data_IF_629548304252
#
_entry.id   IF_629548304252
#
_cell.length_a   1.000
_cell.length_b   1.000
_cell.length_c   1.000
_cell.angle_alpha   90.00
_cell.angle_beta   90.00
_cell.angle_gamma   90.00
#
_symmetry.space_group_name_H-M   'P 1'
#
loop_
_entity.id
_entity.type
_entity.pdbx_description
1 polymer ?
#
# COMPACT_ATOMS: atom_id res chain seq x y z
N UNK A 1 -12.62 -11.38 1.18
CA UNK A 1 -11.91 -12.01 1.97
C UNK A 1 -11.27 -13.26 0.97
N UNK A 2 -9.98 -12.61 1.31
CA UNK A 2 -9.17 -14.15 0.65
C UNK A 2 -7.46 -13.92 0.69
N UNK A 3 -7.25 -15.12 1.25
CA UNK A 3 -5.55 -14.79 1.81
C UNK A 3 -4.59 -15.18 0.76
N UNK A 4 -5.27 -15.88 -0.20
CA UNK A 4 -4.35 -15.61 -1.89
C UNK A 4 -4.63 -14.52 -2.76
N UNK A 5 -5.12 -13.52 -2.28
CA UNK A 5 -5.23 -12.45 -3.30
C UNK A 5 -3.91 -11.70 -2.79
N UNK A 6 -3.70 -11.63 -4.07
CA UNK A 6 -2.17 -10.77 -4.44
C UNK A 6 -1.95 -8.94 -3.84
N UNK A 7 -3.99 -8.93 -3.33
CA UNK A 7 -3.57 -7.56 -3.30
C UNK A 7 -4.13 -7.17 -2.06
N UNK A 8 -5.22 -8.32 -1.69
CA UNK A 8 -5.92 -7.71 -0.11
C UNK A 8 -5.91 -9.45 0.73
N UNK A 9 -4.59 -10.43 0.20
CA UNK A 9 -4.30 -11.12 1.61
C UNK A 9 -4.36 -10.79 2.76
N UNK A 10 -3.59 -9.62 3.42
CA UNK A 10 -3.41 -9.12 4.16
C UNK A 10 -4.77 -8.73 5.14
N UNK A 11 -5.91 -8.73 4.40
CA UNK A 11 -7.54 -8.05 4.85
C UNK A 11 -7.81 -9.32 6.24
N UNK A 12 -7.29 -10.65 5.86
CA UNK A 12 -7.46 -11.35 6.67
C UNK A 12 -6.73 -10.65 8.27
N UNK A 13 -5.87 -11.01 7.99
CA UNK A 13 -5.24 -10.55 9.78
C UNK A 13 -5.22 -9.42 10.02
N UNK A 14 -6.05 -8.37 9.11
CA UNK A 14 -6.65 -7.00 9.87
C UNK A 14 -7.70 -7.27 10.27
N UNK A 15 -8.71 -8.29 9.94
CA UNK A 15 -9.78 -8.81 10.82
C UNK A 15 -10.03 -9.33 11.81
N UNK A 16 -8.73 -10.78 11.88
CA UNK A 16 -8.77 -11.26 12.83
C UNK A 16 -8.08 -10.38 14.42
N UNK A 17 -6.99 -9.42 14.31
CA UNK A 17 -6.90 -8.66 14.96
C UNK A 17 -7.83 -7.43 15.25
N UNK A 18 -9.14 -7.20 14.55
CA UNK A 18 -9.61 -6.47 15.26
C UNK A 18 -10.80 -7.49 15.74
N UNK A 19 -10.96 -8.70 15.70
CA UNK A 19 -11.68 -9.17 16.34
C UNK A 19 -11.04 -9.78 17.60
N UNK A 20 -9.84 -9.26 18.47
CA UNK A 20 -9.42 -9.43 19.41
C UNK A 20 -9.81 -8.17 20.11
N UNK A 21 -10.29 -7.22 19.64
CA UNK A 21 -10.62 -5.84 20.03
C UNK A 21 -11.91 -5.46 20.53
N UNK A 22 -13.08 -6.53 19.43
CA UNK A 22 -14.27 -6.24 19.54
C UNK A 22 -15.20 -7.75 20.07
N UNK A 23 -16.06 -7.75 20.21
CA UNK A 23 -17.04 -8.69 20.67
C UNK A 23 -17.55 -9.14 19.69
N UNK A 24 -17.76 -8.63 18.78
CA UNK A 24 -18.32 -9.50 17.24
C UNK A 24 -17.87 -8.39 16.03
N UNK A 25 -17.36 -9.09 14.74
CA UNK A 25 -17.02 -8.26 13.92
C UNK A 25 -17.78 -8.65 12.91
N UNK A 26 -18.49 -8.24 12.26
CA UNK A 26 -19.35 -8.27 10.69
C UNK A 26 -18.44 -8.06 9.95
N UNK A 27 -17.91 -8.57 8.91
CA UNK A 27 -17.51 -8.69 7.52
C UNK A 27 -18.36 -8.68 6.46
N UNK A 28 -18.60 -7.44 5.49
CA UNK A 28 -19.83 -7.41 4.13
C UNK A 28 -18.38 -7.11 2.90
N UNK A 29 -18.52 -8.00 1.86
CA UNK A 29 -17.52 -8.20 1.13
C UNK A 29 -17.77 -8.68 -0.09
N UNK A 30 -17.66 -7.76 -1.32
CA UNK A 30 -17.71 -8.13 -2.39
C UNK A 30 -16.95 -9.70 -2.84
N UNK A 31 -15.92 -9.69 -3.00
CA UNK A 31 -15.89 -11.13 -3.36
C UNK A 31 -15.20 -11.93 -2.20
N UNK A 32 -15.32 -13.65 -2.37
CA UNK A 32 -14.86 -14.21 -1.02
C UNK A 32 -14.02 -15.44 -1.70
N UNK A 33 -13.39 -15.55 -1.26
CA UNK A 33 -11.52 -16.97 -1.79
C UNK A 33 -11.62 -17.56 -0.10
N UNK A 34 -10.26 -18.31 0.15
CA UNK A 34 -10.10 -19.32 1.15
C UNK A 34 -9.44 -18.46 2.18
N UNK A 35 -10.04 -18.70 3.23
CA UNK A 35 -9.80 -17.39 4.35
C UNK A 35 -10.25 -17.95 5.51
N UNK A 36 -9.23 -17.70 6.73
CA UNK A 36 -9.40 -18.25 8.30
C UNK A 36 -9.94 -16.84 8.74
N UNK A 37 -10.41 -17.13 9.84
CA UNK A 37 -10.95 -16.30 10.81
C UNK A 37 -11.48 -16.64 12.20
N UNK A 38 -11.57 -15.85 13.65
CA UNK A 38 -11.58 -16.00 14.40
C UNK A 38 -13.17 -16.39 14.53
N UNK A 39 -13.59 -16.92 15.66
CA UNK A 39 -15.28 -17.55 16.01
C UNK A 39 -16.17 -16.46 16.20
N UNK A 40 -15.79 -15.50 16.47
CA UNK A 40 -16.45 -14.10 16.78
C UNK A 40 -16.64 -12.92 15.61
N UNK A 41 -15.96 -13.78 14.10
CA UNK A 41 -15.74 -13.21 13.06
C UNK A 41 -17.30 -13.63 12.15
N UNK A 42 -18.11 -12.70 11.87
CA UNK A 42 -18.94 -13.58 10.94
C UNK A 42 -18.48 -12.66 9.29
N UNK A 43 -18.51 -13.58 8.37
CA UNK A 43 -18.15 -12.94 7.04
C UNK A 43 -19.50 -13.41 6.24
N UNK A 44 -19.83 -11.76 5.19
CA UNK A 44 -21.10 -11.49 4.43
C UNK A 44 -20.45 -11.67 3.27
N UNK A 45 -20.99 -12.30 2.23
CA UNK A 45 -20.71 -12.05 0.32
C UNK A 45 -21.88 -11.02 -0.06
N UNK A 46 -21.84 -10.24 -0.47
CA UNK A 46 -22.83 -9.80 -2.00
C UNK A 46 -22.42 -9.82 -3.44
N UNK A 47 -21.22 -10.44 -3.75
CA UNK A 47 -20.82 -10.51 -4.51
C UNK A 47 -21.12 -9.35 -6.11
N UNK A 48 -19.88 -8.94 -5.80
CA UNK A 48 -19.89 -7.64 -6.73
C UNK A 48 -19.31 -8.23 -7.81
N UNK A 49 -19.84 -7.78 -8.69
CA UNK A 49 -19.58 -8.38 -10.41
C UNK A 49 -18.66 -6.71 -11.07
N UNK A 50 -17.48 -6.97 -11.46
CA UNK A 50 -16.87 -6.07 -12.16
C UNK A 50 -17.62 -5.81 -13.26
N UNK A 51 -17.63 -4.72 -13.82
CA UNK A 51 -18.48 -3.83 -14.97
C UNK A 51 -19.57 -3.94 -14.65
N UNK A 52 -20.50 -4.59 -13.72
CA UNK A 52 -21.84 -4.42 -13.53
C UNK A 52 -22.16 -3.70 -11.73
N UNK A 53 -21.48 -2.21 -12.35
CA UNK A 53 -21.88 -1.31 -10.99
C UNK A 53 -23.08 -1.40 -10.06
N UNK A 54 -24.11 -1.08 -10.82
CA UNK A 54 -25.34 -0.34 -10.71
C UNK A 54 -26.16 -2.07 -9.73
N UNK A 55 -25.67 -3.22 -10.51
CA UNK A 55 -26.47 -4.51 -9.81
C UNK A 55 -25.83 -4.68 -8.77
N UNK A 56 -24.90 -4.51 -8.75
CA UNK A 56 -23.46 -4.68 -7.93
C UNK A 56 -23.64 -4.09 -6.39
N UNK A 57 -24.14 -3.08 -6.42
CA UNK A 57 -24.35 -1.44 -5.75
C UNK A 57 -26.23 -2.09 -4.98
N UNK A 58 -27.29 -2.57 -5.55
CA UNK A 58 -28.16 -3.04 -5.11
C UNK A 58 -27.73 -4.33 -4.03
N UNK A 59 -27.23 -5.25 -4.70
CA UNK A 59 -26.78 -6.56 -4.29
C UNK A 59 -26.48 -6.22 -2.25
N UNK A 60 -25.40 -4.88 -2.51
CA UNK A 60 -24.56 -4.51 -1.40
C UNK A 60 -25.68 -3.66 -0.61
N UNK A 61 -26.29 -2.85 -1.08
CA UNK A 61 -27.39 -2.28 -0.28
C UNK A 61 -28.27 -3.32 0.63
N UNK A 62 -29.07 -4.57 -0.74
CA UNK A 62 -29.91 -5.12 0.03
C UNK A 62 -29.08 -5.90 1.36
N UNK A 63 -28.07 -6.62 0.97
CA UNK A 63 -27.48 -7.35 2.24
C UNK A 63 -26.94 -6.38 3.63
N UNK A 64 -26.30 -4.98 3.34
CA UNK A 64 -26.10 -4.27 4.04
C UNK A 64 -27.25 -3.86 4.93
N UNK A 65 -28.52 -3.43 4.43
CA UNK A 65 -29.54 -3.67 4.97
C UNK A 65 -29.87 -4.80 6.08
N UNK A 66 -30.20 -5.66 5.09
CA UNK A 66 -30.75 -7.28 5.98
C UNK A 66 -29.81 -7.55 7.40
N UNK A 67 -28.60 -6.92 7.16
CA UNK A 67 -27.56 -6.91 8.44
C UNK A 67 -27.71 -5.85 9.41
N UNK A 68 -28.27 -4.55 9.50
CA UNK A 68 -28.56 -3.54 10.29
C UNK A 68 -29.47 -3.60 10.93
N UNK A 69 -31.23 -4.64 10.15
CA UNK A 69 -32.35 -5.23 10.91
C UNK A 69 -31.94 -6.45 11.88
N UNK A 70 -31.03 -7.18 11.40
CA UNK A 70 -30.61 -8.38 12.19
C UNK A 70 -29.57 -8.01 13.49
N UNK A 71 -28.79 -6.98 13.74
CA UNK A 71 -27.52 -7.01 14.18
C UNK A 71 -27.34 -5.44 15.08
N UNK A 72 -26.87 -4.76 16.27
CA UNK A 72 -27.00 -3.50 16.57
C UNK A 72 -25.25 -3.49 16.25
N UNK A 73 -24.72 -2.29 15.17
CA UNK A 73 -23.73 -1.95 14.73
C UNK A 73 -23.38 -0.46 15.98
N UNK A 74 -21.98 -0.55 16.78
CA UNK A 74 -21.28 0.31 17.44
C UNK A 74 -20.40 1.04 16.27
N UNK A 75 -20.57 0.91 15.12
CA UNK A 75 -19.36 1.33 14.72
C UNK A 75 -19.49 0.56 12.94
N UNK A 76 -18.86 1.56 12.18
CA UNK A 76 -18.79 0.81 10.41
C UNK A 76 -17.58 1.45 10.06
N UNK A 77 -16.76 0.58 9.29
CA UNK A 77 -15.53 0.72 8.77
C UNK A 77 -15.20 0.48 7.26
N UNK A 78 -15.42 1.87 6.39
CA UNK A 78 -15.52 1.05 4.89
C UNK A 78 -14.01 1.41 4.57
N UNK A 79 -13.52 0.02 3.94
CA UNK A 79 -12.11 0.16 3.89
C UNK A 79 -12.13 0.40 2.15
N UNK A 80 -11.30 1.64 1.30
CA UNK A 80 -11.47 1.43 0.19
C UNK A 80 -12.55 1.82 -0.76
N UNK A 81 -13.53 1.71 0.23
CA UNK A 81 -15.00 1.93 -0.65
C UNK A 81 -15.88 2.57 -0.79
N UNK A 82 -15.07 3.99 -1.09
CA UNK A 82 -16.19 5.31 -1.16
C UNK A 82 -17.32 5.52 -2.08
N UNK A 83 -17.44 4.63 -2.93
CA UNK A 83 -18.87 4.55 -3.60
C UNK A 83 -19.73 4.20 -2.37
N UNK A 84 -19.86 2.57 -1.95
CA UNK A 84 -20.32 2.08 -0.94
C UNK A 84 -20.78 3.07 0.31
N UNK A 85 -19.44 3.39 0.74
CA UNK A 85 -19.09 4.47 2.15
C UNK A 85 -20.42 6.04 1.65
N UNK A 86 -20.70 6.59 0.16
CA UNK A 86 -21.47 7.07 0.11
C UNK A 86 -23.04 7.30 -0.10
N UNK A 87 -23.15 5.33 0.11
CA UNK A 87 -24.80 5.19 -0.18
C UNK A 87 -24.98 5.06 1.56
N UNK A 88 -23.85 4.18 1.87
CA UNK A 88 -24.82 3.95 3.57
C UNK A 88 -24.44 4.97 4.65
N UNK A 89 -24.02 6.24 4.20
CA UNK A 89 -23.70 7.10 5.30
C UNK A 89 -24.59 8.03 5.55
N UNK A 90 -25.61 7.95 4.95
CA UNK A 90 -26.80 8.46 5.20
C UNK A 90 -27.74 7.65 5.96
N UNK A 91 -28.05 7.00 5.95
CA UNK A 91 -28.49 5.39 7.06
C UNK A 91 -27.60 5.32 8.75
N UNK A 92 -26.45 5.44 8.44
CA UNK A 92 -25.50 5.14 9.40
C UNK A 92 -25.41 6.66 10.28
N UNK A 93 -25.77 7.87 9.04
CA UNK A 93 -25.96 9.16 10.30
C UNK A 93 -27.26 9.40 10.87
N UNK A 94 -28.24 8.78 10.65
CA UNK A 94 -29.73 9.00 10.34
C UNK A 94 -30.05 7.80 11.53
N UNK A 95 -29.61 6.76 11.81
CA UNK A 95 -29.28 5.82 13.03
C UNK A 95 -28.19 6.01 13.91
N UNK A 96 -27.29 6.94 14.04
CA UNK A 96 -26.17 7.49 14.62
C UNK A 96 -25.19 6.66 14.70
N UNK A 97 -25.28 5.45 14.28
CA UNK A 97 -24.16 4.69 14.28
C UNK A 97 -22.56 4.96 13.35
N UNK A 98 -21.81 5.10 14.39
CA UNK A 98 -20.41 5.97 13.99
C UNK A 98 -20.01 5.00 12.90
N UNK A 99 -18.99 5.72 11.58
CA UNK A 99 -19.04 5.69 10.13
C UNK A 99 -17.82 6.25 9.70
N UNK A 100 -16.82 5.54 9.90
CA UNK A 100 -15.37 5.27 9.34
C UNK A 100 -15.17 5.50 8.04
N UNK A 101 -14.41 6.11 6.76
CA UNK A 101 -13.84 5.80 5.09
C UNK A 101 -12.66 5.81 5.45
N UNK A 102 -11.89 4.18 5.09
CA UNK A 102 -10.24 4.25 4.97
C UNK A 102 -10.18 4.63 3.69
N UNK A 103 -9.44 5.83 3.18
CA UNK A 103 -9.00 6.54 2.26
C UNK A 103 -7.86 6.66 1.67
N UNK A 104 -6.28 5.92 1.22
CA UNK A 104 -5.46 6.49 0.95
C UNK A 104 -5.16 6.41 -0.42
N UNK A 105 -5.42 7.09 -0.94
CA UNK A 105 -5.78 7.71 -2.34
C UNK A 105 -5.26 8.85 -2.49
N UNK A 106 -4.36 9.64 -3.41
CA UNK A 106 -4.80 11.34 -4.15
C UNK A 106 -5.29 11.41 -4.95
N UNK A 107 -6.41 10.26 -5.47
CA UNK A 107 -7.51 10.93 -6.55
C UNK A 107 -8.76 11.58 -5.68
N UNK A 108 -9.39 12.87 -6.07
CA UNK A 108 -10.70 12.65 -4.98
C UNK A 108 -11.58 12.72 -6.54
N UNK A 109 -12.82 13.15 -5.63
CA UNK A 109 -13.62 12.53 -6.53
C UNK A 109 -15.09 13.06 -5.52
N UNK A 110 -16.80 13.09 -5.96
CA UNK A 110 -17.77 13.20 -5.82
C UNK A 110 -18.27 12.29 -4.47
N UNK A 111 -17.58 10.95 -4.14
CA UNK A 111 -17.76 10.36 -3.39
C UNK A 111 -17.42 10.16 -2.07
N UNK A 112 -16.27 10.45 -2.43
CA UNK A 112 -15.12 10.60 -1.73
C UNK A 112 -15.75 12.06 -1.00
N UNK A 113 -16.12 13.19 -1.39
CA UNK A 113 -16.57 14.58 -0.80
C UNK A 113 -17.83 14.33 -0.38
N UNK A 114 -18.81 13.53 -0.47
CA UNK A 114 -20.50 13.15 0.04
C UNK A 114 -19.94 12.64 1.49
N UNK A 115 -18.76 11.56 1.10
CA UNK A 115 -18.28 10.35 2.52
C UNK A 115 -17.54 11.40 3.93
N UNK A 116 -16.77 12.40 2.81
CA UNK A 116 -16.61 13.56 3.65
C UNK A 116 -17.61 14.23 4.72
N UNK A 117 -18.65 14.64 3.76
CA UNK A 117 -19.63 15.51 4.47
C UNK A 117 -20.59 14.64 5.72
N UNK A 118 -20.90 13.54 5.34
CA UNK A 118 -22.19 12.44 5.99
C UNK A 118 -21.12 11.29 6.95
N UNK A 119 -19.85 10.67 6.88
CA UNK A 119 -19.39 9.98 8.07
C UNK A 119 -18.91 10.60 8.87
N UNK A 120 -18.32 9.91 9.88
CA UNK A 120 -17.40 10.74 11.46
C UNK A 120 -16.02 11.13 11.12
N UNK A 121 -15.59 10.65 9.88
CA UNK A 121 -14.22 10.86 9.69
C UNK A 121 -13.71 9.82 8.63
N UNK A 122 -12.77 10.52 7.67
CA UNK A 122 -11.66 9.60 6.85
C UNK A 122 -10.67 9.50 7.59
N UNK A 123 -10.29 7.97 7.52
CA UNK A 123 -8.49 7.52 7.91
C UNK A 123 -7.89 7.25 6.76
N UNK A 124 -6.54 7.75 6.99
CA UNK A 124 -5.51 7.47 5.67
C UNK A 124 -4.24 6.74 6.24
N UNK A 125 -3.76 6.71 5.55
CA UNK A 125 -1.68 6.09 5.81
C UNK A 125 -1.00 7.41 5.94
N UNK A 126 -1.28 8.36 5.54
CA UNK A 126 -0.75 9.81 5.57
C UNK A 126 -1.84 11.23 5.42
N UNK A 127 -1.25 12.51 5.56
CA UNK A 127 -2.19 13.24 5.86
C UNK A 127 -2.47 13.59 4.31
N UNK A 128 -0.70 13.48 3.67
CA UNK A 128 -0.46 13.66 1.54
C UNK A 128 -1.30 12.72 0.72
N UNK A 129 -1.42 11.14 1.67
CA UNK A 129 -1.75 10.01 1.12
C UNK A 129 -3.68 10.26 0.85
N UNK A 130 -4.20 11.22 1.14
CA UNK A 130 -5.67 11.64 1.00
C UNK A 130 -5.70 13.18 0.37
N UNK A 131 -6.57 13.25 -0.52
CA UNK A 131 -6.71 14.58 -1.15
C UNK A 131 -7.39 15.65 -0.22
N UNK A 132 -8.31 14.94 0.74
CA UNK A 132 -9.10 16.07 1.84
C UNK A 132 -8.60 16.32 3.04
N UNK A 133 -8.85 17.27 3.61
CA UNK A 133 -7.76 18.22 4.50
C UNK A 133 -8.83 18.43 5.91
N UNK A 134 -8.35 18.62 6.91
CA UNK A 134 -9.33 18.97 8.36
C UNK A 134 -8.99 18.05 9.31
N UNK A 135 -10.03 18.57 10.12
CA UNK A 135 -10.20 17.96 11.49
C UNK A 135 -10.45 16.51 11.79
N UNK A 136 -11.37 16.15 10.76
CA UNK A 136 -11.95 14.67 10.62
C UNK A 136 -11.32 13.62 9.71
N UNK A 137 -9.73 14.01 9.02
CA UNK A 137 -8.85 12.69 8.46
C UNK A 137 -8.00 12.45 9.79
N UNK A 138 -7.80 11.30 9.76
CA UNK A 138 -7.16 10.89 10.62
C UNK A 138 -5.99 9.74 9.87
N UNK A 139 -4.55 10.39 10.52
CA UNK A 139 -3.51 9.63 9.28
C UNK A 139 -2.76 9.03 10.37
N UNK A 140 -2.84 7.33 10.14
CA UNK A 140 -2.37 6.52 11.19
C UNK A 140 -1.13 5.36 10.61
N UNK A 141 -0.81 5.69 9.39
CA UNK A 141 0.36 4.57 9.46
C UNK A 141 -0.73 4.02 7.77
N UNK A 142 0.77 2.94 7.46
CA UNK A 142 0.05 1.32 6.85
C UNK A 142 -0.01 0.99 7.77
N UNK A 143 -0.49 -0.74 7.52
CA UNK A 143 -0.98 -1.65 8.33
C UNK A 143 0.75 -2.68 7.45
N UNK A 144 1.64 -3.03 7.83
CA UNK A 144 2.27 -3.83 7.44
C UNK A 144 2.94 -4.72 8.57
N UNK A 145 2.75 -5.62 8.25
CA UNK A 145 3.25 -7.08 9.78
C UNK A 145 5.03 -7.37 9.61
N UNK A 146 5.22 -7.22 10.69
CA UNK A 146 6.64 -6.91 11.01
C UNK A 146 6.89 -7.90 11.28
N UNK A 147 6.19 -8.80 11.73
CA UNK A 147 7.04 -10.60 11.94
C UNK A 147 7.44 -11.66 10.28
N UNK A 148 6.42 -10.68 9.69
CA UNK A 148 6.51 -11.36 8.32
C UNK A 148 7.56 -11.02 7.04
N UNK A 149 8.26 -9.57 7.64
CA UNK A 149 9.17 -8.96 7.05
C UNK A 149 10.30 -8.44 7.56
N UNK A 150 11.20 -9.60 7.87
CA UNK A 150 12.01 -9.64 8.77
C UNK A 150 13.76 -8.99 8.09
N UNK A 151 14.27 -8.65 9.05
CA UNK A 151 15.20 -7.29 9.04
C UNK A 151 16.53 -8.15 8.02
N UNK A 152 16.82 -8.09 7.08
CA UNK A 152 17.92 -8.36 6.15
C UNK A 152 19.02 -8.11 7.56
N UNK A 153 20.15 -9.28 7.66
CA UNK A 153 20.97 -9.18 8.70
C UNK A 153 22.23 -8.67 8.52
N UNK A 154 22.54 -8.72 7.03
CA UNK A 154 23.77 -8.24 6.08
C UNK A 154 23.19 -7.62 4.91
N UNK A 155 23.56 -6.47 5.26
CA UNK A 155 23.60 -5.27 3.42
C UNK A 155 25.13 -6.00 2.64
N UNK A 156 24.94 -5.99 1.75
CA UNK A 156 25.85 -6.73 0.68
C UNK A 156 26.11 -4.77 0.06
N UNK A 157 27.65 -4.86 -0.31
CA UNK A 157 28.09 -3.84 -0.66
C UNK A 157 29.65 -4.35 -1.72
N UNK A 158 29.47 -3.54 -3.07
CA UNK A 158 28.83 -2.72 -3.56
C UNK A 158 27.15 -2.99 -3.96
N UNK A 159 26.37 -1.80 -3.72
CA UNK A 159 24.89 -2.42 -4.52
C UNK A 159 25.07 -2.19 -5.68
N UNK A 160 24.70 -3.65 -6.28
CA UNK A 160 24.49 -4.23 -7.84
C UNK A 160 22.94 -4.58 -7.82
N UNK A 161 22.44 -4.90 -7.23
CA UNK A 161 20.75 -6.42 -7.60
C UNK A 161 19.79 -4.89 -6.64
N UNK A 162 19.54 -4.09 -7.96
CA UNK A 162 17.70 -3.24 -7.62
C UNK A 162 16.95 -4.00 -8.22
N UNK A 163 16.22 -3.72 -7.08
CA UNK A 163 14.88 -4.47 -7.51
C UNK A 163 13.19 -3.29 -7.29
N UNK A 164 12.40 -3.62 -8.41
CA UNK A 164 11.10 -2.77 -8.02
C UNK A 164 9.56 -3.89 -7.75
N UNK A 165 8.90 -4.15 -7.03
CA UNK A 165 8.08 -5.05 -7.35
C UNK A 165 6.88 -4.12 -6.42
N UNK A 166 5.48 -3.77 -7.94
CA UNK A 166 4.57 -3.23 -8.03
C UNK A 166 3.69 -3.46 -9.49
N UNK A 167 2.43 -3.07 -9.08
CA UNK A 167 1.86 -3.31 -10.05
C UNK A 167 2.14 -2.49 -11.46
N UNK A 168 2.13 -2.91 -12.56
CA UNK A 168 2.19 -2.65 -14.36
C UNK A 168 1.42 -1.51 -14.53
N UNK A 169 0.88 -0.96 -13.47
CA UNK A 169 0.15 0.26 -13.62
C UNK A 169 0.90 2.22 -14.37
N UNK A 170 0.43 2.98 -15.27
CA UNK A 170 1.36 3.92 -15.27
C UNK A 170 1.73 4.81 -14.24
N UNK A 171 0.92 4.64 -13.44
CA UNK A 171 0.74 5.83 -12.31
C UNK A 171 2.25 4.79 -11.64
N UNK A 172 2.91 4.07 -11.96
CA UNK A 172 4.02 3.16 -11.25
C UNK A 172 5.20 3.88 -11.77
N UNK A 173 5.24 4.39 -12.78
CA UNK A 173 6.50 5.08 -13.43
C UNK A 173 7.14 3.96 -14.23
N UNK A 174 7.26 3.12 -14.13
CA UNK A 174 7.74 1.70 -14.58
C UNK A 174 9.26 1.93 -15.79
N UNK A 175 8.88 2.27 -16.87
CA UNK A 175 9.25 2.68 -17.85
C UNK A 175 10.17 3.96 -17.25
N UNK A 176 10.09 4.56 -16.73
CA UNK A 176 10.65 5.93 -16.19
C UNK A 176 11.98 4.93 -14.89
N UNK A 177 11.52 4.26 -14.11
CA UNK A 177 12.88 3.26 -13.25
C UNK A 177 13.78 2.88 -14.44
N UNK A 178 13.31 2.42 -15.30
CA UNK A 178 14.04 1.49 -15.97
C UNK A 178 14.87 2.24 -17.30
N UNK A 179 14.57 3.43 -17.21
CA UNK A 179 15.13 4.82 -18.21
C UNK A 179 16.30 5.37 -17.44
N UNK A 180 15.87 5.46 -16.23
CA UNK A 180 16.84 6.26 -15.03
C UNK A 180 18.24 5.50 -14.44
N UNK A 181 17.24 3.90 -14.47
CA UNK A 181 18.51 3.48 -14.18
C UNK A 181 19.43 3.06 -14.99
N UNK A 182 19.02 2.86 -16.67
CA UNK A 182 20.05 2.55 -17.51
C UNK A 182 20.99 3.67 -18.16
N UNK A 183 20.58 4.95 -18.09
CA UNK A 183 21.36 5.81 -17.42
C UNK A 183 22.64 5.83 -16.57
N UNK A 184 22.24 5.88 -15.50
CA UNK A 184 23.08 5.59 -13.71
C UNK A 184 24.09 4.45 -14.58
N UNK A 185 23.87 3.38 -15.67
CA UNK A 185 25.10 2.13 -16.12
C UNK A 185 25.99 2.90 -16.55
N UNK A 186 26.01 3.82 -17.08
CA UNK A 186 26.96 4.55 -17.58
C UNK A 186 28.20 5.23 -16.56
N UNK A 187 28.00 4.89 -15.30
CA UNK A 187 28.42 5.08 -14.35
C UNK A 187 28.40 4.21 -13.22
N UNK A 188 27.60 3.10 -13.55
CA UNK A 188 27.98 1.71 -12.55
C UNK A 188 27.26 0.32 -13.69
N UNK A 189 28.15 0.06 -14.46
CA UNK A 189 27.84 -0.83 -15.15
C UNK A 189 26.98 -2.31 -14.62
N UNK A 190 27.54 -2.50 -13.44
CA UNK A 190 27.53 -3.65 -12.95
C UNK A 190 26.02 -3.61 -12.33
N UNK A 191 25.50 -2.65 -12.76
CA UNK A 191 24.10 -2.42 -11.69
C UNK A 191 23.00 -3.51 -12.40
N UNK A 192 22.13 -4.16 -11.57
CA UNK A 192 21.00 -5.64 -12.16
C UNK A 192 19.83 -5.08 -11.74
N UNK A 193 18.80 -4.69 -12.74
CA UNK A 193 17.53 -4.34 -12.04
C UNK A 193 16.16 -6.03 -12.43
N UNK A 194 15.83 -5.95 -11.54
CA UNK A 194 14.86 -6.95 -11.86
C UNK A 194 13.49 -6.34 -11.01
N UNK A 195 11.84 -6.12 -11.96
CA UNK A 195 11.22 -5.97 -12.22
C UNK A 195 10.27 -6.88 -11.85
N UNK A 196 9.53 -6.93 -10.92
CA UNK A 196 8.29 -8.08 -10.35
C UNK A 196 6.79 -7.34 -10.38
N UNK A 197 5.91 -7.96 -11.35
CA UNK A 197 4.47 -7.24 -11.02
C UNK A 197 3.71 -7.51 -12.11
N UNK A 198 2.61 -7.61 -12.21
CA UNK A 198 1.37 -8.03 -13.47
C UNK A 198 0.63 -6.49 -13.09
N UNK A 199 -0.01 -6.33 -14.47
CA UNK A 199 -1.04 -5.32 -14.40
C UNK A 199 -2.36 -4.96 -13.82
N UNK A 200 -2.82 -4.61 -13.10
CA UNK A 200 -3.99 -4.28 -12.04
C UNK A 200 -5.15 -4.49 -12.59
N UNK A 201 -5.03 -4.71 -13.99
CA UNK A 201 -6.33 -5.25 -14.99
C UNK A 201 -6.08 -5.54 -16.48
N UNK A 202 -6.88 -5.81 -16.95
CA UNK A 202 -6.36 -5.98 -18.75
C UNK A 202 -6.71 -4.94 -19.04
N UNK A 203 -6.75 -3.82 -19.03
CA UNK A 203 -6.80 -1.91 -19.60
C UNK A 203 -5.27 -2.02 -19.52
N UNK A 204 -4.35 -2.11 -18.65
CA UNK A 204 -3.48 -1.89 -18.25
C UNK A 204 -2.01 -3.11 -19.15
N UNK A 205 -2.79 -4.04 -19.54
CA UNK A 205 -1.99 -5.15 -20.66
C UNK A 205 -0.74 -4.39 -21.56
N UNK A 206 -1.41 -3.69 -22.73
CA UNK A 206 -0.59 -2.97 -23.21
C UNK A 206 0.27 -2.40 -23.18
N UNK A 207 -0.06 -1.56 -21.83
CA UNK A 207 1.04 -0.57 -21.14
C UNK A 207 2.05 -1.68 -20.93
N UNK A 208 1.79 -2.71 -20.02
CA UNK A 208 3.05 -3.77 -19.70
C UNK A 208 3.55 -4.15 -20.37
N UNK A 209 3.15 -4.62 -21.73
CA UNK A 209 3.59 -4.97 -23.42
C UNK A 209 4.59 -3.60 -23.87
N UNK A 210 4.13 -2.53 -24.13
CA UNK A 210 4.89 -1.52 -24.52
C UNK A 210 6.07 -0.99 -23.79
N UNK A 211 6.03 -1.42 -22.22
CA UNK A 211 7.33 -1.32 -21.42
C UNK A 211 8.21 -2.15 -21.31
N UNK A 212 7.75 -3.28 -21.80
CA UNK A 212 8.78 -4.95 -22.02
C UNK A 212 9.27 -4.21 -23.55
N UNK A 213 8.28 -4.23 -24.52
CA UNK A 213 8.66 -4.05 -25.80
C UNK A 213 10.01 -2.93 -26.02
N UNK A 214 9.80 -1.64 -25.50
CA UNK A 214 10.70 -0.57 -25.80
C UNK A 214 12.39 -1.13 -24.51
N UNK A 215 11.96 -1.78 -23.83
CA UNK A 215 13.49 -2.13 -23.08
C UNK A 215 13.77 -3.14 -23.77
N UNK A 216 13.67 -4.35 -24.44
CA UNK A 216 13.33 -5.55 -25.07
C UNK A 216 15.38 -5.90 -25.14
N UNK A 217 16.28 -4.64 -25.96
CA UNK A 217 16.77 -5.04 -25.34
C UNK A 217 17.92 -5.01 -24.50
N UNK A 218 17.67 -3.91 -23.76
CA UNK A 218 17.95 -3.90 -22.13
C UNK A 218 18.24 -5.35 -21.46
N UNK A 219 16.60 -6.04 -21.76
CA UNK A 219 16.51 -7.69 -21.23
C UNK A 219 17.63 -8.59 -21.75
N UNK A 220 17.83 -8.27 -22.98
CA UNK A 220 18.75 -9.26 -24.33
C UNK A 220 20.20 -9.50 -23.51
N UNK A 221 20.69 -7.89 -23.18
CA UNK A 221 21.66 -7.77 -22.78
C UNK A 221 21.88 -8.10 -21.06
N UNK A 222 21.14 -8.39 -20.36
CA UNK A 222 20.68 -9.30 -19.28
C UNK A 222 21.24 -8.62 -18.37
N UNK A 223 20.98 -7.27 -18.05
CA UNK A 223 21.01 -6.51 -16.83
C UNK A 223 19.28 -6.32 -16.32
N UNK A 224 18.50 -5.92 -16.99
CA UNK A 224 16.83 -5.95 -16.84
C UNK A 224 16.20 -7.22 -17.24
N UNK A 225 15.54 -7.94 -16.38
CA UNK A 225 14.32 -8.97 -15.92
C UNK A 225 13.09 -8.32 -15.71
N UNK A 226 12.06 -8.46 -16.50
CA UNK A 226 10.76 -8.49 -16.14
C UNK A 226 10.43 -10.09 -15.42
N UNK A 227 9.73 -10.08 -14.28
CA UNK A 227 9.04 -10.89 -13.68
C UNK A 227 7.81 -11.01 -13.38
N UNK A 228 6.75 -12.11 -13.28
CA UNK A 228 5.46 -11.48 -13.02
C UNK A 228 5.23 -11.20 -11.60
N UNK A 229 3.73 -11.06 -11.22
CA UNK A 229 3.83 -11.22 -10.33
C UNK A 229 3.54 -12.33 -9.46
N UNK A 230 3.95 -11.92 -7.78
CA UNK A 230 4.87 -13.31 -6.96
C UNK A 230 3.70 -13.31 -5.95
N UNK A 231 3.35 -14.20 -5.31
CA UNK A 231 2.69 -14.67 -3.90
C UNK A 231 3.32 -13.71 -2.65
N UNK A 232 2.44 -13.09 -2.15
CA UNK A 232 2.74 -11.79 -0.57
C UNK A 232 3.75 -12.89 0.00
N UNK A 233 3.38 -14.21 0.17
CA UNK A 233 4.39 -14.70 0.76
C UNK A 233 6.10 -15.13 0.72
N UNK A 234 6.29 -14.75 -0.63
CA UNK A 234 7.77 -15.20 -1.33
C UNK A 234 8.09 -13.13 -1.37
N UNK A 235 7.12 -12.73 -0.88
CA UNK A 235 7.97 -11.29 -1.53
C UNK A 235 8.82 -10.72 -0.15
N UNK A 236 9.05 -11.19 1.23
CA UNK A 236 10.17 -10.62 1.88
C UNK A 236 11.48 -11.55 1.60
N UNK A 237 11.41 -12.97 1.41
CA UNK A 237 12.63 -13.42 0.68
C UNK A 237 13.26 -13.05 -0.70
N UNK A 238 12.20 -12.33 -0.99
CA UNK A 238 12.33 -11.67 -2.79
C UNK A 238 13.70 -10.22 -2.46
N UNK A 239 13.20 -9.76 -1.49
CA UNK A 239 13.49 -8.37 -1.45
C UNK A 239 15.06 -8.79 -0.99
N UNK A 240 15.01 -9.88 0.22
CA UNK A 240 16.11 -9.75 0.91
C UNK A 240 17.44 -10.41 -0.12
N UNK A 241 17.12 -10.99 -1.47
CA UNK A 241 17.99 -11.10 -2.75
C UNK A 241 18.66 -9.92 -2.88
N UNK A 242 18.38 -8.99 -3.00
CA UNK A 242 18.15 -7.48 -3.31
C UNK A 242 18.99 -6.66 -2.63
N UNK A 243 20.07 -6.09 -3.15
CA UNK A 243 20.46 -4.78 -2.31
C UNK A 243 19.93 -3.38 -2.43
N UNK A 244 19.01 -2.94 -3.26
CA UNK A 244 18.26 -1.78 -3.31
C UNK A 244 17.14 -1.76 -3.72
N UNK A 245 15.90 -1.25 -3.08
CA UNK A 245 15.10 -1.30 -3.60
C UNK A 245 14.58 0.14 -4.46
N UNK A 246 13.58 0.42 -5.49
CA UNK A 246 13.87 1.40 -6.74
C UNK A 246 12.52 1.56 -6.97
N UNK A 247 11.96 2.80 -6.92
CA UNK A 247 10.13 3.11 -6.50
C UNK A 247 10.31 4.64 -7.34
N UNK A 248 9.24 4.85 -7.82
CA UNK A 248 8.86 6.29 -8.91
C UNK A 248 7.73 6.65 -8.64
N UNK A 249 6.27 5.80 -7.98
CA UNK A 249 5.40 6.38 -7.84
C UNK A 249 4.92 7.12 -6.71
N UNK A 250 4.38 8.64 -7.48
CA UNK A 250 4.32 9.95 -6.87
C UNK A 250 3.50 10.15 -5.88
N UNK A 251 2.75 9.07 -5.82
CA UNK A 251 0.78 9.49 -4.96
C UNK A 251 0.91 9.37 -3.80
N UNK A 252 -0.24 8.20 -3.08
CA UNK A 252 -0.06 7.68 -1.66
C UNK A 252 1.13 7.37 -1.05
N UNK A 253 1.37 6.81 0.28
CA UNK A 253 2.54 6.31 0.48
C UNK A 253 2.03 4.43 -0.05
N UNK A 254 2.70 4.05 -0.70
CA UNK A 254 2.61 3.23 -1.45
C UNK A 254 3.26 1.87 0.10
N UNK A 255 2.41 0.80 -0.14
CA UNK A 255 2.88 0.29 0.88
C UNK A 255 4.03 -0.84 0.70
N UNK A 256 4.42 -1.13 -0.30
CA UNK A 256 5.46 -1.58 -1.02
C UNK A 256 7.21 -0.95 -0.54
N UNK A 257 6.77 0.31 -0.55
CA UNK A 257 8.00 1.25 0.23
C UNK A 257 8.38 0.75 1.57
N UNK A 258 7.00 0.54 2.27
CA UNK A 258 7.15 0.57 3.82
C UNK A 258 7.55 -1.04 4.19
N UNK A 259 7.13 -2.01 3.23
CA UNK A 259 7.73 -3.49 3.38
C UNK A 259 9.00 -3.42 2.85
N UNK A 260 9.52 -2.98 2.09
CA UNK A 260 11.13 -2.80 1.51
C UNK A 260 11.88 -2.32 2.65
N UNK A 261 11.59 -1.24 3.58
CA UNK A 261 11.84 -0.63 4.45
C UNK A 261 11.82 -1.52 5.44
N UNK A 262 11.17 -2.02 6.18
CA UNK A 262 10.73 -3.52 6.73
C UNK A 262 11.71 -4.40 6.85
N UNK A 263 12.00 -4.85 5.38
CA UNK A 263 12.73 -5.83 5.25
C UNK A 263 14.21 -5.20 5.14
N UNK A 264 14.46 -4.40 5.81
CA UNK A 264 15.87 -3.43 6.39
C UNK A 264 17.00 -3.72 4.97
N UNK A 265 16.40 -3.07 3.51
CA UNK A 265 16.74 -2.75 2.25
C UNK A 265 17.31 -1.60 2.09
N UNK A 266 18.02 -1.13 1.57
CA UNK A 266 18.05 0.59 1.43
C UNK A 266 16.84 0.83 0.24
N UNK A 267 16.34 1.60 0.54
CA UNK A 267 15.14 2.75 -0.80
C UNK A 267 15.52 3.93 -1.21
N UNK A 268 15.74 3.65 -2.59
CA UNK A 268 15.36 4.71 -3.42
C UNK A 268 14.40 5.27 -4.04
N UNK A 269 13.55 6.19 -3.83
CA UNK A 269 12.51 6.55 -4.18
C UNK A 269 12.07 8.37 -4.55
N UNK A 270 11.51 8.52 -5.08
CA UNK A 270 10.65 9.92 -5.44
C UNK A 270 9.00 9.98 -4.98
N UNK A 271 8.94 9.24 -4.24
CA UNK A 271 7.46 9.66 -3.25
C UNK A 271 7.73 10.56 -2.25
N UNK A 272 7.09 11.52 -2.17
CA UNK A 272 6.56 12.46 -1.97
C UNK A 272 6.47 12.19 -0.11
N UNK A 273 5.56 11.02 0.39
CA UNK A 273 4.55 10.91 1.55
C UNK A 273 5.98 9.85 2.12
N UNK A 274 6.94 9.69 1.57
CA UNK A 274 7.75 8.64 1.61
C UNK A 274 9.13 9.35 2.67
N UNK A 275 9.04 10.28 1.84
CA UNK A 275 10.74 11.73 2.03
C UNK A 275 10.24 12.14 3.12
N UNK A 276 8.71 12.14 3.46
CA UNK A 276 8.06 13.68 4.49
C UNK A 276 8.37 12.73 5.89
N UNK A 277 8.27 11.76 5.79
CA UNK A 277 8.45 10.62 6.56
C UNK A 277 9.50 10.23 7.10
N UNK A 278 10.81 9.74 6.39
CA UNK A 278 12.19 9.11 6.40
C UNK A 278 13.47 10.47 5.95
N UNK A 279 12.77 11.55 5.05
CA UNK A 279 14.16 11.71 4.45
C UNK A 279 14.55 11.79 3.54
N UNK A 280 15.41 12.49 2.63
CA UNK A 280 16.32 12.08 1.45
C UNK A 280 16.78 11.16 2.27
N UNK A 281 18.36 10.63 1.34
CA UNK A 281 19.47 9.92 1.30
C UNK A 281 20.21 11.21 1.15
N UNK A 282 19.94 12.31 0.06
CA UNK A 282 20.96 12.74 -0.23
C UNK A 282 20.55 14.40 0.97
N UNK A 283 20.93 14.26 1.96
CA UNK A 283 20.97 15.79 3.02
C UNK A 283 21.20 17.22 2.27
N UNK A 284 21.37 17.44 0.79
CA UNK A 284 21.64 18.45 0.55
C UNK A 284 20.01 19.47 0.59
N UNK A 285 19.99 20.53 0.58
CA UNK A 285 19.49 21.81 0.80
C UNK A 285 18.37 21.80 -0.23
N UNK A 286 18.84 21.54 -1.60
CA UNK A 286 18.37 21.67 -2.71
C UNK A 286 16.74 21.46 -2.74
N UNK A 287 15.92 22.68 -2.79
CA UNK A 287 14.25 22.63 -3.02
C UNK A 287 13.74 21.49 -4.33
N UNK A 288 14.92 21.29 -5.07
CA UNK A 288 14.41 20.59 -6.46
C UNK A 288 13.65 19.18 -6.23
N UNK A 289 12.54 18.44 -6.60
CA UNK A 289 12.05 17.12 -6.29
C UNK A 289 13.23 16.34 -6.77
N UNK A 290 13.38 15.10 -6.17
CA UNK A 290 14.52 14.27 -6.64
C UNK A 290 14.16 13.95 -7.77
N UNK A 291 15.28 13.64 -8.70
CA UNK A 291 15.11 12.57 -9.43
C UNK A 291 15.67 10.76 -8.68
N UNK A 292 15.19 9.80 -9.14
CA UNK A 292 15.65 8.26 -9.14
C UNK A 292 16.44 8.01 -8.99
N UNK A 293 17.46 8.56 -9.74
CA UNK A 293 18.88 8.63 -10.20
C UNK A 293 19.64 9.39 -8.99
N UNK A 294 19.34 10.51 -8.96
CA UNK A 294 20.39 11.15 -7.59
C UNK A 294 20.20 10.58 -6.64
N UNK A 295 19.21 10.06 -6.09
CA UNK A 295 19.12 9.26 -4.93
C UNK A 295 19.41 7.94 -4.60
N UNK A 296 19.18 7.23 -5.95
CA UNK A 296 20.47 6.47 -6.12
C UNK A 296 21.46 6.56 -6.02
N UNK A 297 22.36 7.63 -6.84
CA UNK A 297 23.77 7.63 -7.56
C UNK A 297 24.47 7.92 -5.92
N UNK A 298 23.25 8.66 -4.72
CA UNK A 298 23.83 9.15 -3.39
C UNK A 298 24.03 7.48 -2.89
N UNK A 299 23.02 6.80 -3.08
CA UNK A 299 23.58 5.44 -1.80
C UNK A 299 24.21 4.75 -2.42
N UNK A 300 24.50 4.83 -3.72
CA UNK A 300 25.88 4.30 -4.07
C UNK A 300 27.36 4.50 -4.36
N UNK A 301 27.18 6.08 -3.64
CA UNK A 301 28.32 6.62 -3.56
C UNK A 301 29.02 6.27 -1.73
N UNK A 302 27.73 5.86 -0.73
CA UNK A 302 28.02 5.73 0.41
C UNK A 302 28.78 4.38 0.70
N UNK A 303 29.64 4.46 2.10
CA UNK A 303 29.82 3.12 2.57
C UNK A 303 29.07 2.30 3.20
N UNK A 304 29.43 1.20 3.42
CA UNK A 304 28.75 -0.01 4.33
C UNK A 304 27.83 0.75 5.54
N UNK A 305 28.57 1.54 6.12
CA UNK A 305 28.64 1.29 7.85
C UNK A 305 27.20 2.81 7.60
N UNK A 306 27.62 3.95 6.79
CA UNK A 306 26.43 4.79 6.83
C UNK A 306 25.54 4.36 5.72
N UNK A 307 25.15 3.37 4.82
CA UNK A 307 23.91 2.90 4.70
C UNK A 307 22.94 2.23 5.75
N UNK A 308 23.83 1.11 6.59
CA UNK A 308 23.23 0.49 7.34
C UNK A 308 23.04 1.58 8.64
N UNK A 309 23.60 2.51 9.22
CA UNK A 309 23.06 2.96 10.10
C UNK A 309 21.57 4.03 9.72
N UNK A 310 21.74 4.10 8.64
CA UNK A 310 20.08 4.99 7.84
C UNK A 310 19.54 4.40 7.48
N UNK A 311 19.50 2.83 7.16
CA UNK A 311 18.51 1.91 6.91
C UNK A 311 18.01 1.06 8.29
N UNK A 312 18.61 1.30 9.47
CA UNK A 312 17.99 1.04 10.58
C UNK A 312 17.65 2.24 11.53
N UNK A 313 18.02 3.28 10.91
CA UNK A 313 16.93 4.36 11.82
C UNK A 313 15.34 4.30 11.02
N UNK A 314 15.64 3.97 9.54
CA UNK A 314 14.25 3.86 8.54
C UNK A 314 13.32 2.80 9.34
N UNK A 315 13.95 1.82 9.67
CA UNK A 315 13.39 0.58 9.56
C UNK A 315 12.91 1.05 11.17
N UNK A 316 13.11 1.47 12.06
CA UNK A 316 12.63 1.75 13.65
C UNK A 316 11.32 2.71 12.87
N UNK A 317 11.59 3.35 12.93
CA UNK A 317 10.54 4.68 12.07
C UNK A 317 9.41 3.96 11.74
N UNK A 318 9.65 2.97 10.56
CA UNK A 318 8.43 1.98 10.06
C UNK A 318 7.53 0.76 10.95
N UNK A 319 8.61 0.12 11.94
CA UNK A 319 8.27 -0.96 13.40
C UNK A 319 7.51 -0.22 14.24
N UNK A 320 7.65 1.09 14.47
CA UNK A 320 7.00 1.84 15.26
C UNK A 320 5.78 2.77 14.52
N UNK A 321 5.41 3.03 13.56
CA UNK A 321 4.56 4.14 13.03
C UNK A 321 3.58 3.02 11.91
N UNK A 322 4.42 2.28 11.45
CA UNK A 322 3.43 1.35 10.42
C UNK A 322 3.42 -0.29 10.94
N UNK A 323 3.57 -0.78 11.79
CA UNK A 323 3.46 -2.42 12.13
C UNK A 323 2.01 -2.61 12.23
N UNK A 324 1.42 -3.34 12.02
CA UNK A 324 -0.23 -4.51 12.00
C UNK A 324 -0.51 -4.01 13.29
N UNK A 325 -0.14 -4.18 14.55
CA UNK A 325 -0.08 -3.97 15.85
C UNK A 325 -0.84 -2.42 16.38
N UNK A 326 0.42 -1.94 16.48
CA UNK A 326 0.09 -0.58 16.67
C UNK A 326 -0.56 0.36 15.64
N UNK A 327 -0.71 -0.20 14.08
CA UNK A 327 -2.07 0.54 13.63
C UNK A 327 -3.26 0.26 14.04
N UNK A 328 -3.49 -1.31 14.39
CA UNK A 328 -5.26 -1.37 14.71
C UNK A 328 -5.28 -0.49 15.84
N UNK A 329 -4.15 -0.87 16.67
CA UNK A 329 -4.35 0.07 17.84
C UNK A 329 -5.14 1.34 17.79
N UNK A 330 -4.01 2.27 16.96
CA UNK A 330 -4.70 3.40 16.38
C UNK A 330 -5.98 3.65 15.49
N UNK A 331 -6.32 2.88 14.87
CA UNK A 331 -7.74 2.52 14.29
C UNK A 331 -8.75 2.15 15.42
N UNK A 332 -8.71 1.34 16.56
CA UNK A 332 -9.68 1.70 17.39
C UNK A 332 -10.05 2.63 17.82
N UNK A 333 -8.91 3.08 18.19
CA UNK A 333 -9.00 4.48 18.89
C UNK A 333 -9.55 5.92 18.47
N UNK A 334 -9.34 5.66 16.84
CA UNK A 334 -10.04 6.48 16.23
C UNK A 334 -11.69 5.96 15.53
N UNK A 335 -12.01 4.42 15.93
CA UNK A 335 -13.62 3.76 15.81
C UNK A 335 -13.97 4.07 17.50
N UNK A 336 -13.44 4.29 18.42
CA UNK A 336 -14.22 4.26 19.56
C UNK A 336 -14.36 5.70 20.09
N UNK A 337 -13.57 6.79 19.72
CA UNK A 337 -13.53 8.13 19.86
C UNK A 337 -14.28 8.09 20.45
N UNK A 338 -14.65 8.23 21.87
CA UNK A 338 -16.01 9.11 22.51
C UNK A 338 -15.51 10.60 22.30
N UNK A 339 -16.70 11.42 21.70
CA UNK A 339 -16.67 12.80 21.77
C UNK A 339 -16.81 13.54 22.89
#
# INVERSE_FOLDING_TARGET
MDEKSQVFSHQVDVVNKLADKYDQVTVLTGSIGTYKVSSNVKVFYCNWIPGKRFLSLCRFMRKFLQLLGSNKFTCIFSHMTSVQSTFISPITRVLRIKHYLWYAHTSDNIYLQISRALTNGIITSTLGSCPIKGRKVYAIGQSVDSKFFNKKLRLETPIIKLIHIGRFDPSKNIGSIVAEIKQLRDEHPGLKLNIIGSPSSDKFQEYMESVKSKFMADVQIGWLTFMPAIERIKIPDELKKHDCFVHAFQGSLDKTLVEATLSAIPVATVNKEYLKIFGKWNYSKSNNQPFLTSELRFILSLGANAISKEVDRRYEIVRTNHDTEGWINRLVNVLDHKK
#
